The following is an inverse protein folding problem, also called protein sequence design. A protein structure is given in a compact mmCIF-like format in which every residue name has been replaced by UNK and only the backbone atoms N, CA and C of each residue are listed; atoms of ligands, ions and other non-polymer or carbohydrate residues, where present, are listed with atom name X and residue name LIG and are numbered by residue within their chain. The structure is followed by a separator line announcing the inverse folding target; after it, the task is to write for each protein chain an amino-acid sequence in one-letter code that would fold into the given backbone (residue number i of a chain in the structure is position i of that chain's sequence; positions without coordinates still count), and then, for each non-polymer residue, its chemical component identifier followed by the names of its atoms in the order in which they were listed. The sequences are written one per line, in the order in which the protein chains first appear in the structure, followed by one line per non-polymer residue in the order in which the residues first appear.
data_IF_340810364115
#
_entry.id   IF_340810364115
#
_cell.length_a   1.000
_cell.length_b   1.000
_cell.length_c   1.000
_cell.angle_alpha   90.00
_cell.angle_beta   90.00
_cell.angle_gamma   90.00
#
_symmetry.space_group_name_H-M   'P 1'
#
loop_
_entity.id
_entity.type
_entity.pdbx_description
1 polymer ?
#
# COMPACT_ATOMS: atom_id res chain seq x y z
N UNK A 1 0.46 10.83 -20.08
CA UNK A 1 0.27 10.26 -18.95
C UNK A 1 1.09 10.62 -18.24
N UNK A 2 1.66 11.44 -17.30
CA UNK A 2 2.60 11.83 -16.46
C UNK A 2 2.24 10.76 -15.27
N UNK A 3 3.45 9.77 -15.19
CA UNK A 3 3.13 8.88 -14.27
C UNK A 3 3.56 10.04 -12.62
N UNK A 4 2.63 10.42 -11.71
CA UNK A 4 3.24 11.88 -10.27
C UNK A 4 3.72 10.60 -9.58
N UNK A 5 4.07 11.02 -8.19
CA UNK A 5 4.97 10.23 -7.00
C UNK A 5 4.16 9.30 -6.55
N UNK A 6 2.66 9.37 -6.89
CA UNK A 6 1.63 8.54 -5.63
C UNK A 6 1.46 7.48 -6.50
N UNK A 7 1.91 6.90 -7.87
CA UNK A 7 1.13 5.84 -8.95
C UNK A 7 1.99 4.59 -9.04
N UNK A 8 2.82 4.34 -7.81
CA UNK A 8 3.23 3.07 -7.41
C UNK A 8 2.93 2.30 -6.19
N UNK A 9 2.52 3.20 -5.48
CA UNK A 9 1.64 2.75 -3.99
C UNK A 9 0.46 3.32 -3.73
N UNK A 10 -0.46 2.13 -3.86
CA UNK A 10 -1.95 2.55 -3.53
C UNK A 10 -1.80 2.58 -2.35
N UNK A 11 -1.52 1.73 -1.23
CA UNK A 11 -2.08 1.85 0.15
C UNK A 11 -0.50 1.65 1.41
N UNK A 12 -0.33 1.56 2.62
CA UNK A 12 0.31 2.27 3.20
C UNK A 12 0.23 2.14 4.70
N UNK A 13 0.83 1.24 5.38
CA UNK A 13 0.46 1.15 7.14
C UNK A 13 1.54 2.04 7.48
N UNK A 14 1.03 3.06 8.75
CA UNK A 14 2.14 3.69 9.86
C UNK A 14 0.79 3.46 11.03
N UNK A 15 1.83 3.30 11.98
CA UNK A 15 1.05 2.97 13.32
C UNK A 15 -0.05 2.10 13.40
N UNK A 16 0.11 1.12 12.64
CA UNK A 16 -1.10 0.28 12.45
C UNK A 16 -2.43 0.83 11.66
N UNK A 17 -2.26 2.36 11.26
CA UNK A 17 -3.39 2.46 10.47
C UNK A 17 -3.31 2.36 8.86
N UNK A 18 -4.26 2.09 8.12
CA UNK A 18 -4.10 2.17 6.66
C UNK A 18 -4.36 3.36 6.07
N UNK A 19 -3.38 3.79 5.16
CA UNK A 19 -3.37 5.14 4.20
C UNK A 19 -3.81 5.06 3.19
N UNK A 20 -4.09 5.73 2.60
CA UNK A 20 -4.74 5.19 0.84
C UNK A 20 -5.48 6.67 0.10
N UNK A 21 -5.18 7.01 -1.24
CA UNK A 21 -6.08 8.58 -1.65
C UNK A 21 -7.41 8.19 -1.52
N UNK A 22 -8.54 9.37 -1.36
CA UNK A 22 -9.82 8.92 -1.93
C UNK A 22 -10.46 9.00 -2.91
N UNK A 23 -9.17 10.04 -3.65
CA UNK A 23 -9.58 10.60 -4.85
C UNK A 23 -8.45 10.61 -5.61
N UNK A 24 -8.61 10.40 -6.96
CA UNK A 24 -6.94 10.76 -7.96
C UNK A 24 -7.02 8.26 -8.51
N UNK A 25 -7.10 7.57 -7.51
CA UNK A 25 -6.71 6.34 -8.00
C UNK A 25 -8.05 5.98 -7.84
N UNK A 26 -8.03 4.80 -8.90
CA UNK A 26 -9.43 3.88 -9.56
C UNK A 26 -10.15 3.34 -8.40
N UNK A 27 -11.06 3.52 -8.30
CA UNK A 27 -12.50 3.06 -7.10
C UNK A 27 -12.40 1.72 -7.85
N UNK A 28 -11.42 0.94 -7.80
CA UNK A 28 -11.80 -0.71 -8.47
C UNK A 28 -11.69 -1.64 -7.35
N UNK A 29 -12.64 -2.64 -7.73
CA UNK A 29 -13.33 -3.61 -7.24
C UNK A 29 -12.08 -4.26 -6.07
N UNK A 30 -11.37 -4.61 -6.36
CA UNK A 30 -9.78 -5.02 -5.80
C UNK A 30 -9.37 -4.12 -4.70
N UNK A 31 -9.58 -3.14 -4.41
CA UNK A 31 -9.34 -1.81 -3.51
C UNK A 31 -10.28 -1.96 -1.93
N UNK A 32 -11.51 -2.00 -3.01
CA UNK A 32 -12.96 -1.91 -1.55
C UNK A 32 -12.60 -3.29 -1.11
N UNK A 33 -11.98 -4.52 -1.58
CA UNK A 33 -11.87 -6.30 -1.10
C UNK A 33 -10.90 -5.06 0.38
N UNK A 34 -9.76 -5.00 0.27
CA UNK A 34 -8.82 -4.66 0.94
C UNK A 34 -9.53 -3.43 2.20
N UNK A 35 -9.99 -2.20 1.73
CA UNK A 35 -10.71 -1.88 2.50
C UNK A 35 -11.45 -2.35 3.77
N UNK A 36 -12.54 -3.03 2.62
CA UNK A 36 -13.40 -4.27 3.49
C UNK A 36 -12.48 -5.11 4.38
N UNK A 37 -11.73 -5.83 4.49
CA UNK A 37 -10.83 -6.53 5.04
C UNK A 37 -9.81 -5.97 6.40
N UNK A 38 -9.87 -4.55 6.31
CA UNK A 38 -9.01 -3.61 7.22
C UNK A 38 -10.38 -3.38 8.19
N UNK A 39 -11.56 -3.21 7.39
CA UNK A 39 -12.43 -3.15 8.77
C UNK A 39 -12.74 -4.23 9.79
N UNK A 40 -12.86 -5.36 8.90
CA UNK A 40 -13.24 -6.30 9.93
C UNK A 40 -11.93 -6.72 10.62
N UNK A 41 -10.83 -6.32 10.45
CA UNK A 41 -9.69 -6.84 11.34
C UNK A 41 -9.54 -5.32 12.32
N UNK A 42 -10.38 -4.62 12.16
CA UNK A 42 -9.95 -3.82 13.26
C UNK A 42 -8.87 -2.37 12.98
N UNK A 43 -8.47 -2.65 11.65
CA UNK A 43 -7.56 -2.28 11.27
C UNK A 43 -8.11 -0.34 10.83
N UNK A 44 -7.35 0.53 11.56
CA UNK A 44 -8.24 1.84 10.91
C UNK A 44 -7.31 2.30 9.69
N UNK A 45 -8.53 3.24 9.19
CA UNK A 45 -8.51 3.68 7.91
C UNK A 45 -8.46 4.86 7.87
N UNK A 46 -7.71 5.66 7.13
CA UNK A 46 -7.58 7.34 6.37
C UNK A 46 -7.31 7.45 5.10
N UNK A 47 -8.41 8.42 4.52
CA UNK A 47 -8.20 8.19 3.04
C UNK A 47 -7.12 9.34 2.16
N UNK A 48 -6.25 9.31 3.16
CA UNK A 48 -5.03 10.44 2.60
C UNK A 48 -4.15 9.42 1.28
N UNK A 49 -3.70 10.40 0.84
CA UNK A 49 -2.61 9.86 -0.26
C UNK A 49 -1.38 9.27 0.64
N UNK A 50 -0.45 8.28 0.58
CA UNK A 50 0.77 8.14 1.42
C UNK A 50 1.63 9.02 0.54
N UNK A 51 2.20 9.69 1.63
CA UNK A 51 3.67 10.42 0.88
C UNK A 51 5.20 9.86 0.78
N UNK A 52 5.76 9.82 -0.31
CA UNK A 52 6.94 9.39 0.07
C UNK A 52 8.07 10.03 0.79
N UNK A 53 7.81 11.11 1.54
CA UNK A 53 8.54 11.59 2.57
C UNK A 53 8.30 10.85 3.87
N UNK A 54 7.43 9.96 3.59
CA UNK A 54 7.21 9.56 5.36
C UNK A 54 7.70 7.69 4.59
N UNK A 55 8.00 7.42 3.73
CA UNK A 55 8.45 5.96 3.66
C UNK A 55 9.21 5.62 4.52
N UNK A 56 9.76 5.84 5.30
CA UNK A 56 10.48 5.51 6.54
C UNK A 56 9.74 5.38 8.13
N UNK A 57 8.68 5.62 7.54
CA UNK A 57 7.57 5.64 8.38
C UNK A 57 6.56 4.81 8.77
N UNK A 58 6.59 3.62 7.17
CA UNK A 58 5.95 2.76 7.07
C UNK A 58 6.19 1.24 7.07
N UNK A 59 5.23 0.62 7.86
CA UNK A 59 5.48 -0.76 8.64
C UNK A 59 4.98 -1.88 7.59
N UNK A 60 4.03 -1.70 6.61
CA UNK A 60 3.93 -2.17 5.57
C UNK A 60 3.46 -1.02 3.89
N UNK A 61 3.56 -1.26 3.35
CA UNK A 61 3.27 -0.91 1.86
C UNK A 61 2.62 -2.08 0.29
N UNK A 62 1.81 -1.75 -0.06
CA UNK A 62 1.55 -2.57 -1.25
C UNK A 62 0.67 -2.19 -2.20
N UNK A 63 0.47 -2.41 -3.65
CA UNK A 63 -0.56 -2.40 -4.61
C UNK A 63 -1.50 -3.32 -4.61
N UNK A 64 -2.56 -2.79 -5.39
CA UNK A 64 -3.55 -3.55 -5.38
C UNK A 64 -3.58 -3.89 -7.05
N UNK A 65 -4.20 -5.25 -7.15
CA UNK A 65 -4.01 -6.61 -8.64
C UNK A 65 -5.32 -6.56 -8.81
N UNK A 66 -5.76 -7.10 -9.97
CA UNK A 66 -7.35 -7.85 -10.43
C UNK A 66 -6.84 -9.21 -9.84
N UNK A 67 -5.49 -9.20 -9.94
CA UNK A 67 -5.35 -10.86 -9.81
C UNK A 67 -4.73 -11.50 -8.92
N UNK A 68 -3.83 -10.63 -8.03
CA UNK A 68 -3.47 -11.17 -6.93
C UNK A 68 -3.37 -10.40 -5.67
N UNK A 69 -4.66 -9.37 -5.59
CA UNK A 69 -5.57 -9.01 -4.74
C UNK A 69 -4.25 -7.53 -4.10
N UNK A 70 -3.49 -7.78 -3.29
CA UNK A 70 -2.60 -7.36 -2.73
C UNK A 70 -1.10 -7.49 -2.87
N UNK A 71 -0.69 -7.11 -3.22
CA UNK A 71 0.91 -7.26 -3.50
C UNK A 71 2.07 -6.60 -2.83
N UNK A 72 2.78 -7.08 -2.29
CA UNK A 72 3.89 -6.63 -1.57
C UNK A 72 4.97 -5.48 -1.86
N UNK A 73 4.85 -4.13 -1.29
CA UNK A 73 6.11 -3.14 -1.99
C UNK A 73 7.25 -3.63 -1.11
N UNK A 74 7.99 -3.79 -1.56
CA UNK A 74 9.63 -4.44 -0.33
C UNK A 74 10.31 -3.36 -0.40
N UNK A 75 10.49 -2.57 -1.94
CA UNK A 75 11.94 -1.70 -2.15
C UNK A 75 11.27 -0.60 -2.86
N UNK A 76 11.68 0.45 -2.74
CA UNK A 76 10.83 2.22 -4.13
C UNK A 76 12.63 2.22 -4.40
N UNK A 77 12.09 2.49 -5.50
CA UNK A 77 13.82 3.39 -6.24
C UNK A 77 12.82 4.83 -6.30
N UNK A 78 13.62 5.93 -5.64
CA UNK A 78 13.00 7.37 -5.58
C UNK A 78 14.29 8.25 -6.37
N UNK A 79 14.23 9.44 -7.06
CA UNK A 79 14.99 9.84 -7.22
C UNK A 79 15.40 11.10 -6.04
N UNK A 80 16.93 11.07 -5.63
CA UNK A 80 16.91 11.80 -5.17
C UNK A 80 18.23 13.16 -5.57
N UNK A 81 18.03 14.15 -5.05
CA UNK A 81 18.99 15.27 -5.60
C UNK A 81 20.28 14.76 -4.72
N UNK A 82 21.46 14.86 -5.15
CA UNK A 82 22.98 15.34 -4.68
C UNK A 82 24.03 16.25 -5.28
N UNK A 83 24.00 17.36 -5.26
CA UNK A 83 24.23 18.79 -5.98
C UNK A 83 23.88 18.14 -7.36
N UNK A 84 24.60 18.75 -8.33
CA UNK A 84 24.06 18.90 -9.61
C UNK A 84 23.24 18.07 -10.16
N UNK A 85 23.73 16.69 -9.46
CA UNK A 85 22.98 15.54 -10.26
C UNK A 85 22.25 14.47 -9.68
N UNK A 86 21.16 14.05 -10.46
CA UNK A 86 20.13 12.97 -10.37
C UNK A 86 20.67 11.57 -9.78
N UNK A 87 20.53 11.62 -8.99
CA UNK A 87 20.53 9.81 -8.09
C UNK A 87 19.61 9.05 -7.88
N UNK A 88 19.43 7.48 -8.20
CA UNK A 88 18.31 6.95 -7.75
C UNK A 88 19.02 6.10 -6.35
N UNK A 89 17.42 6.34 -5.67
CA UNK A 89 18.41 5.95 -4.20
C UNK A 89 17.11 4.96 -4.39
N UNK A 90 17.56 3.65 -3.47
CA UNK A 90 16.78 2.13 -3.12
C UNK A 90 16.54 2.62 -1.61
N UNK A 91 15.16 2.40 -1.35
CA UNK A 91 14.52 2.64 0.04
C UNK A 91 13.72 0.99 0.36
N UNK A 92 14.11 0.40 1.32
CA UNK A 92 13.60 -1.31 1.55
C UNK A 92 12.62 -0.81 2.94
N UNK A 93 11.57 -1.44 2.51
CA UNK A 93 10.17 -1.14 3.27
C UNK A 93 9.89 -2.92 4.00
N UNK A 94 10.00 -2.49 5.52
CA UNK A 94 9.54 -3.63 5.89
C UNK A 94 8.55 -4.64 5.76
N UNK A 95 7.73 -4.47 5.03
CA UNK A 95 6.58 -5.03 4.57
C UNK A 95 6.08 -6.53 4.98
N UNK A 96 7.45 -7.34 4.67
CA UNK A 96 7.67 -8.27 5.15
C UNK A 96 7.87 -8.61 7.02
N UNK A 97 7.65 -7.93 7.55
CA UNK A 97 8.39 -8.34 8.91
C UNK A 97 6.37 -7.82 9.82
N UNK A 98 5.96 -7.13 9.88
CA UNK A 98 5.16 -6.63 9.98
C UNK A 98 3.76 -6.97 9.60
N UNK A 99 3.61 -7.96 9.19
CA UNK A 99 2.64 -9.36 9.02
C UNK A 99 1.14 -8.74 8.54
N UNK A 100 0.97 -7.12 8.34
CA UNK A 100 -0.28 -6.43 8.18
C UNK A 100 -0.84 -7.37 6.81
N UNK A 101 0.26 -7.26 5.79
CA UNK A 101 -0.04 -7.45 4.58
C UNK A 101 -0.51 -9.38 4.17
N UNK A 102 -0.01 -10.07 5.07
CA UNK A 102 -0.29 -11.32 5.44
C UNK A 102 -1.67 -11.26 5.47
N UNK A 103 -2.04 -10.82 6.88
CA UNK A 103 -3.43 -10.53 7.59
C UNK A 103 -4.62 -10.58 6.85
N UNK A 104 -4.09 -9.10 5.98
CA UNK A 104 -4.99 -8.87 4.84
C UNK A 104 -5.52 -9.82 4.01
N UNK A 105 -4.27 -10.73 3.39
CA UNK A 105 -4.70 -11.48 2.54
C UNK A 105 -5.41 -12.90 3.06
N UNK A 106 -5.00 -12.92 4.07
CA UNK A 106 -5.64 -14.56 4.44
C UNK A 106 -7.25 -13.74 5.18
N UNK A 107 -7.85 -12.66 5.31
CA UNK A 107 -8.95 -12.40 5.87
C UNK A 107 -9.87 -12.04 4.32
N UNK A 108 -9.45 -11.81 3.16
CA UNK A 108 -9.93 -11.67 1.93
C UNK A 108 -10.01 -12.73 1.20
N UNK A 109 -9.58 -14.03 2.03
CA UNK A 109 -9.52 -15.11 1.19
C UNK A 109 -10.50 -16.20 2.15
N UNK A 110 -10.15 -16.11 3.43
CA UNK A 110 -11.36 -16.68 4.17
C UNK A 110 -12.61 -15.98 3.90
N UNK A 111 -13.23 -15.11 3.19
CA UNK A 111 -14.22 -14.54 2.94
C UNK A 111 -14.38 -14.62 1.41
N UNK A 112 -13.87 -14.79 0.33
CA UNK A 112 -13.42 -15.66 -0.72
C UNK A 112 -14.23 -16.90 -0.57
N UNK A 113 -13.48 -17.54 0.11
CA UNK A 113 -13.90 -19.05 0.64
C UNK A 113 -15.13 -19.71 1.32
N UNK A 114 -15.86 -18.55 2.11
CA UNK A 114 -17.19 -18.72 2.56
C UNK A 114 -18.78 -17.49 1.58
N UNK A 115 -18.05 -17.88 0.53
CA UNK A 115 -19.04 -17.12 -0.35
C UNK A 115 -19.83 -18.36 -1.56
N UNK A 116 -20.78 -19.34 -0.77
CA UNK A 116 -21.83 -20.25 -1.17
C UNK A 116 -22.65 -19.62 -0.87
#
# INVERSE_FOLDING_TARGET
MKIDETDIVDLTVKEGTLYTADDGVLKGSTRELVLKACRDLSIPVILEAPKLSERDLWQAAFVTSAVRVVVDVTRLLCEGEVGEKKVLQETSIPSGKSGFTQRIRDQILAKCMYLD
#
